data_IF_310416712986
#
_entry.id   IF_310416712986
#
_cell.length_a   1.000
_cell.length_b   1.000
_cell.length_c   1.000
_cell.angle_alpha   90.00
_cell.angle_beta   90.00
_cell.angle_gamma   90.00
#
_symmetry.space_group_name_H-M   'P 1'
#
loop_
_entity.id
_entity.type
_entity.pdbx_description
1 polymer ?
#
# COMPACT_ATOMS: atom_id res chain seq x y z
N UNK A 1 17.00 1.21 -27.32
CA UNK A 1 17.18 1.79 -25.95
C UNK A 1 16.99 0.73 -24.27
N UNK A 2 18.37 0.50 -23.46
CA UNK A 2 18.14 -0.04 -22.95
C UNK A 2 17.79 0.11 -21.27
N UNK A 3 16.81 -0.80 -21.54
CA UNK A 3 15.58 0.07 -19.87
C UNK A 3 15.81 -1.37 -18.85
N UNK A 4 16.15 -0.87 -17.38
CA UNK A 4 16.30 -1.79 -16.84
C UNK A 4 15.15 -2.81 -16.30
N UNK A 5 14.93 -3.59 -16.18
CA UNK A 5 13.65 -4.46 -15.82
C UNK A 5 14.00 -6.01 -15.24
N UNK A 6 13.05 -6.16 -14.32
CA UNK A 6 12.73 -7.08 -13.35
C UNK A 6 12.31 -8.53 -13.77
N UNK A 7 13.09 -9.17 -13.45
CA UNK A 7 12.73 -11.22 -13.79
C UNK A 7 11.61 -11.10 -12.35
N UNK A 8 11.20 -12.29 -12.38
CA UNK A 8 10.23 -12.53 -11.37
C UNK A 8 11.03 -13.07 -9.65
N UNK A 9 12.14 -13.57 -10.17
CA UNK A 9 12.96 -13.77 -9.62
C UNK A 9 13.52 -12.42 -7.94
N UNK A 10 13.01 -11.43 -9.00
CA UNK A 10 13.55 -10.25 -7.92
C UNK A 10 14.95 -9.19 -8.89
N UNK A 11 15.59 -10.11 -9.86
CA UNK A 11 17.06 -9.32 -9.88
C UNK A 11 16.32 -8.86 -11.31
N UNK A 12 16.93 -7.53 -11.48
CA UNK A 12 16.84 -6.43 -12.32
C UNK A 12 18.29 -6.59 -13.44
N UNK A 13 17.76 -6.85 -14.64
CA UNK A 13 18.46 -6.84 -16.30
C UNK A 13 18.04 -5.70 -17.27
N UNK A 14 18.97 -5.25 -18.22
CA UNK A 14 18.45 -4.09 -19.39
C UNK A 14 17.34 -5.01 -20.27
N UNK A 15 16.82 -4.56 -21.22
CA UNK A 15 15.84 -5.62 -22.02
C UNK A 15 16.77 -5.86 -23.26
N UNK A 16 18.51 -5.18 -23.16
CA UNK A 16 19.33 -6.45 -24.53
C UNK A 16 19.92 -7.52 -23.58
N UNK A 17 20.41 -7.47 -22.18
CA UNK A 17 21.06 -8.53 -21.34
C UNK A 17 19.69 -9.66 -21.47
N UNK A 18 18.37 -9.45 -20.95
CA UNK A 18 17.61 -10.42 -21.29
C UNK A 18 17.04 -10.93 -22.45
N UNK A 19 17.16 -10.53 -23.72
CA UNK A 19 16.84 -10.90 -25.29
C UNK A 19 18.52 -11.74 -25.10
N UNK A 20 19.47 -11.17 -24.78
CA UNK A 20 20.39 -11.83 -24.93
C UNK A 20 20.91 -13.22 -24.14
N UNK A 21 19.91 -13.78 -23.21
CA UNK A 21 19.78 -14.47 -22.07
C UNK A 21 18.41 -15.55 -22.30
N UNK A 22 17.83 -14.95 -23.63
CA UNK A 22 16.76 -15.59 -23.77
C UNK A 22 16.81 -16.87 -24.55
N UNK A 23 16.79 -18.37 -24.31
CA UNK A 23 16.85 -19.25 -24.73
C UNK A 23 15.06 -20.21 -24.72
N UNK A 24 14.51 -20.51 -26.50
CA UNK A 24 13.51 -21.14 -26.52
C UNK A 24 12.92 -21.00 -25.55
N UNK A 25 12.07 -19.58 -25.33
CA UNK A 25 11.16 -18.96 -24.46
C UNK A 25 10.58 -19.42 -22.72
N UNK A 26 11.74 -19.05 -22.39
CA UNK A 26 12.37 -19.17 -21.44
C UNK A 26 13.74 -18.21 -21.06
N UNK A 27 14.29 -18.06 -19.47
CA UNK A 27 15.19 -16.92 -19.52
C UNK A 27 15.80 -17.81 -18.32
N UNK A 28 16.93 -17.73 -17.75
CA UNK A 28 17.49 -18.31 -16.69
C UNK A 28 18.37 -16.94 -16.09
N UNK A 29 17.65 -16.72 -14.68
CA UNK A 29 18.70 -15.73 -13.88
C UNK A 29 19.78 -16.23 -13.72
N UNK A 30 21.63 -15.29 -13.64
CA UNK A 30 22.91 -15.16 -13.51
C UNK A 30 22.60 -14.95 -12.25
N UNK A 31 22.28 -14.71 -11.42
CA UNK A 31 22.06 -14.75 -10.16
C UNK A 31 22.30 -15.61 -9.23
N UNK A 32 20.31 -15.77 -9.56
CA UNK A 32 19.76 -17.32 -8.84
C UNK A 32 19.93 -18.43 -9.79
N UNK A 33 19.44 -18.31 -10.42
CA UNK A 33 19.76 -19.88 -11.71
C UNK A 33 18.36 -19.96 -11.96
N UNK A 34 17.36 -19.75 -10.97
CA UNK A 34 15.85 -19.49 -11.39
C UNK A 34 15.16 -19.27 -13.25
N UNK A 35 14.78 -20.36 -13.86
CA UNK A 35 14.08 -20.05 -15.01
C UNK A 35 12.69 -19.64 -15.13
N UNK A 36 12.90 -18.61 -15.85
CA UNK A 36 11.52 -17.78 -15.83
C UNK A 36 11.26 -17.69 -17.67
N UNK A 37 9.60 -18.46 -17.95
CA UNK A 37 9.27 -18.80 -18.77
C UNK A 37 8.56 -17.77 -19.58
N UNK A 38 8.34 -17.11 -20.67
CA UNK A 38 8.15 -15.58 -21.08
C UNK A 38 8.31 -15.44 -22.71
N UNK A 39 7.39 -15.10 -23.39
CA UNK A 39 7.31 -15.53 -24.53
C UNK A 39 8.21 -13.76 -25.29
N UNK A 40 8.46 -12.74 -24.71
CA UNK A 40 9.00 -11.55 -24.66
C UNK A 40 9.70 -10.85 -23.74
N UNK A 41 10.92 -10.58 -24.03
CA UNK A 41 11.58 -9.57 -22.98
C UNK A 41 11.10 -8.35 -22.07
N UNK A 42 10.31 -7.28 -23.38
CA UNK A 42 9.28 -6.42 -22.85
C UNK A 42 8.26 -6.92 -22.23
N UNK A 43 7.66 -8.01 -21.72
CA UNK A 43 6.93 -8.45 -20.61
C UNK A 43 7.27 -8.46 -19.30
N UNK A 44 8.59 -7.92 -18.76
CA UNK A 44 8.63 -8.04 -17.53
C UNK A 44 8.77 -6.68 -17.43
N UNK A 45 8.72 -6.16 -16.38
CA UNK A 45 8.32 -5.11 -15.04
C UNK A 45 9.84 -4.11 -15.40
N UNK A 46 9.15 -3.33 -15.63
CA UNK A 46 10.33 -2.01 -16.28
C UNK A 46 10.62 -1.59 -14.53
N UNK A 47 12.22 -1.82 -13.87
CA UNK A 47 12.69 -1.04 -12.84
C UNK A 47 12.63 0.58 -12.69
N UNK A 48 11.71 1.09 -12.46
CA UNK A 48 11.71 2.80 -12.48
C UNK A 48 12.95 3.19 -11.16
N UNK A 49 12.80 2.38 -10.09
CA UNK A 49 14.11 3.05 -9.33
C UNK A 49 15.85 2.34 -10.06
N UNK A 50 15.82 1.59 -10.20
CA UNK A 50 17.13 1.65 -11.26
C UNK A 50 16.78 1.90 -12.12
N UNK A 51 16.23 2.72 -13.02
CA UNK A 51 16.00 3.77 -14.53
C UNK A 51 16.00 5.17 -13.71
N UNK A 52 15.76 5.72 -12.57
CA UNK A 52 15.95 6.77 -12.17
C UNK A 52 17.69 6.68 -11.65
N UNK A 53 17.94 5.76 -10.96
CA UNK A 53 19.42 5.53 -10.27
C UNK A 53 20.50 5.95 -11.75
N UNK A 54 20.35 5.06 -12.30
CA UNK A 54 21.11 5.38 -13.98
C UNK A 54 20.94 6.59 -14.33
N UNK A 55 19.97 7.68 -14.71
CA UNK A 55 19.76 8.54 -15.15
C UNK A 55 20.51 9.77 -14.24
N UNK A 56 20.30 9.72 -12.88
CA UNK A 56 21.42 10.44 -11.82
C UNK A 56 22.95 10.13 -11.76
N UNK A 57 23.31 8.73 -12.29
CA UNK A 57 24.84 8.58 -12.34
C UNK A 57 24.98 9.32 -13.86
N UNK A 58 24.17 9.33 -14.90
CA UNK A 58 24.79 9.98 -16.28
C UNK A 58 24.36 11.67 -16.01
N UNK A 59 23.52 12.13 -15.14
CA UNK A 59 23.21 13.39 -14.65
C UNK A 59 24.45 14.40 -14.21
N UNK A 60 25.58 13.24 -13.86
CA UNK A 60 26.70 13.88 -12.95
C UNK A 60 28.13 13.89 -14.28
N UNK A 61 27.23 15.07 -15.23
CA UNK A 61 28.54 15.50 -15.88
C UNK A 61 28.23 16.96 -16.07
N UNK A 62 29.45 17.99 -15.54
CA UNK A 62 29.40 19.52 -14.83
C UNK A 62 28.70 20.54 -15.49
N UNK A 63 27.48 20.84 -15.92
CA UNK A 63 26.77 22.27 -16.41
C UNK A 63 26.71 22.84 -15.33
N UNK A 64 27.63 23.57 -14.96
CA UNK A 64 27.85 24.61 -13.82
C UNK A 64 26.61 26.21 -13.78
N UNK A 65 26.20 26.29 -12.77
CA UNK A 65 25.68 27.28 -12.32
C UNK A 65 25.17 28.29 -13.32
N UNK A 66 23.71 28.55 -13.52
CA UNK A 66 23.58 29.72 -13.78
C UNK A 66 21.88 29.87 -13.17
N UNK A 67 20.90 30.00 -12.61
CA UNK A 67 20.96 31.00 -11.89
C UNK A 67 19.33 31.00 -10.99
N UNK A 68 19.94 31.90 -9.88
CA UNK A 68 18.05 32.78 -8.83
C UNK A 68 17.19 32.18 -9.19
N UNK A 69 15.94 31.44 -8.47
CA UNK A 69 14.50 32.02 -8.87
C UNK A 69 14.23 33.33 -8.19
N UNK A 70 13.99 33.82 -8.90
CA UNK A 70 13.26 35.39 -8.33
C UNK A 70 11.77 35.05 -8.62
N UNK A 71 10.70 35.71 -7.62
CA UNK A 71 9.39 36.08 -7.68
C UNK A 71 9.13 37.14 -8.77
N UNK A 72 8.22 37.47 -9.60
CA UNK A 72 7.08 38.22 -10.17
C UNK A 72 5.79 37.34 -10.34
N UNK A 73 4.76 36.61 -9.95
CA UNK A 73 3.65 38.31 -9.84
C UNK A 73 3.25 39.11 -11.14
N UNK A 74 2.34 38.68 -12.01
CA UNK A 74 2.02 39.02 -13.11
C UNK A 74 1.81 40.48 -13.36
N UNK A 75 1.72 40.35 -14.67
CA UNK A 75 1.00 41.41 -15.35
C UNK A 75 0.89 41.14 -16.52
N UNK A 76 0.00 42.34 -17.42
CA UNK A 76 -0.66 41.37 -18.77
C UNK A 76 -0.21 41.66 -20.00
N UNK A 77 -0.41 40.70 -20.48
CA UNK A 77 0.11 40.81 -22.31
C UNK A 77 -0.15 42.04 -22.92
N UNK A 78 1.03 42.72 -23.40
CA UNK A 78 1.11 43.97 -24.63
C UNK A 78 0.49 43.25 -25.37
N UNK A 79 -0.68 43.70 -26.06
CA UNK A 79 -1.27 43.63 -27.39
C UNK A 79 -0.10 44.11 -28.22
N UNK A 80 0.21 43.26 -29.36
CA UNK A 80 1.33 44.07 -30.47
C UNK A 80 0.08 44.01 -31.24
N UNK A 81 -0.78 45.50 -31.31
CA UNK A 81 -1.21 45.88 -32.47
C UNK A 81 0.41 46.58 -33.65
N UNK A 82 1.15 45.78 -33.90
CA UNK A 82 1.71 45.92 -34.93
C UNK A 82 1.23 46.22 -36.33
N UNK A 83 0.70 47.31 -36.63
CA UNK A 83 0.68 47.87 -38.15
C UNK A 83 1.68 47.71 -38.64
N UNK A 84 1.28 47.36 -40.12
CA UNK A 84 2.84 46.87 -40.87
C UNK A 84 3.02 48.36 -41.75
N UNK A 85 3.98 48.82 -41.14
CA UNK A 85 4.52 49.85 -41.75
C UNK A 85 5.19 49.52 -43.17
N UNK A 86 4.37 49.54 -44.26
CA UNK A 86 4.16 49.58 -45.63
C UNK A 86 5.36 50.39 -46.22
N UNK A 87 6.89 50.45 -45.92
CA UNK A 87 7.66 51.32 -46.84
C UNK A 87 8.81 50.41 -46.57
N UNK A 88 8.94 49.26 -47.06
CA UNK A 88 10.32 48.43 -47.76
C UNK A 88 10.40 47.46 -48.33
N UNK A 89 8.77 46.86 -48.82
CA UNK A 89 8.23 45.85 -49.72
C UNK A 89 8.87 46.06 -50.98
N UNK A 90 9.32 46.77 -51.61
CA UNK A 90 9.81 47.29 -53.25
C UNK A 90 11.36 46.54 -53.32
N UNK A 91 11.88 45.39 -52.79
CA UNK A 91 12.69 45.13 -53.98
C UNK A 91 13.29 43.44 -53.56
N UNK A 92 11.98 42.38 -53.10
CA UNK A 92 12.22 41.27 -52.92
C UNK A 92 11.96 40.29 -54.12
N UNK A 93 13.64 39.71 -54.85
CA UNK A 93 12.51 38.61 -55.96
C UNK A 93 11.43 37.89 -55.89
N UNK A 94 10.97 37.84 -57.03
CA UNK A 94 9.37 36.61 -56.91
C UNK A 94 10.39 35.02 -55.97
N UNK A 95 11.41 34.72 -56.07
CA UNK A 95 11.78 33.63 -55.82
C UNK A 95 12.05 34.04 -53.96
N UNK A 96 13.04 35.16 -53.42
CA UNK A 96 12.71 35.37 -51.94
C UNK A 96 11.68 35.29 -51.53
N UNK A 97 10.32 35.72 -52.30
CA UNK A 97 9.00 35.99 -51.76
C UNK A 97 8.30 34.79 -51.33
N UNK A 98 8.74 33.52 -52.38
CA UNK A 98 8.27 31.75 -52.54
C UNK A 98 8.74 31.17 -51.41
N UNK A 99 9.64 31.66 -50.92
CA UNK A 99 11.19 30.64 -49.98
C UNK A 99 10.83 31.42 -48.69
N UNK A 100 10.08 32.57 -48.42
CA UNK A 100 9.82 32.99 -47.17
C UNK A 100 8.16 32.59 -46.92
N UNK A 101 7.40 32.12 -47.62
CA UNK A 101 6.17 31.53 -47.82
C UNK A 101 6.51 30.09 -47.56
N UNK A 102 7.41 29.78 -47.98
CA UNK A 102 7.61 28.39 -47.75
C UNK A 102 8.16 27.39 -46.18
N UNK A 103 8.57 28.98 -45.65
CA UNK A 103 9.44 28.97 -44.81
C UNK A 103 8.48 28.98 -43.33
N UNK A 104 7.73 30.07 -44.29
CA UNK A 104 6.40 30.35 -43.08
C UNK A 104 4.97 29.37 -43.11
N UNK A 105 4.80 28.76 -44.17
CA UNK A 105 4.01 27.32 -43.69
C UNK A 105 4.87 26.18 -42.79
N UNK A 106 6.31 26.01 -43.36
CA UNK A 106 7.13 25.28 -41.63
C UNK A 106 7.48 25.75 -40.50
N UNK A 107 6.99 26.83 -40.26
CA UNK A 107 6.94 27.18 -39.61
C UNK A 107 5.89 27.17 -38.61
N UNK A 108 4.45 27.62 -39.33
CA UNK A 108 2.89 27.16 -38.90
C UNK A 108 2.97 25.69 -39.00
N UNK A 109 3.45 24.79 -39.40
CA UNK A 109 3.35 23.46 -38.99
C UNK A 109 4.32 22.64 -38.20
N UNK A 110 5.21 23.19 -37.65
CA UNK A 110 6.01 22.71 -36.17
C UNK A 110 5.39 23.47 -34.96
N UNK A 111 4.78 24.84 -35.07
CA UNK A 111 3.94 25.48 -33.91
C UNK A 111 2.63 24.42 -33.63
N UNK A 112 1.99 23.99 -34.92
CA UNK A 112 0.79 22.89 -34.49
C UNK A 112 0.87 21.60 -33.91
N UNK A 113 1.75 21.12 -34.53
CA UNK A 113 2.65 20.34 -33.72
C UNK A 113 3.43 20.49 -32.36
N UNK A 114 3.82 21.53 -32.18
CA UNK A 114 4.20 21.81 -30.70
C UNK A 114 2.78 21.99 -29.56
N UNK A 115 1.64 23.01 -30.42
CA UNK A 115 0.53 22.74 -29.74
C UNK A 115 -0.01 21.16 -29.52
N UNK A 116 -0.17 20.28 -30.48
CA UNK A 116 -0.74 18.84 -30.30
C UNK A 116 0.36 18.40 -29.20
N UNK A 117 1.34 18.51 -29.02
CA UNK A 117 2.37 18.05 -27.73
C UNK A 117 1.88 18.93 -26.59
N UNK A 118 1.37 19.90 -26.92
CA UNK A 118 1.35 20.75 -25.05
C UNK A 118 -0.12 19.92 -24.76
N UNK A 119 -1.24 19.78 -25.70
CA UNK A 119 -2.02 19.45 -24.74
C UNK A 119 -2.18 17.95 -24.62
N UNK A 120 -1.29 17.12 -25.31
CA UNK A 120 -0.95 15.49 -24.92
C UNK A 120 -0.28 15.66 -23.47
N UNK A 121 0.95 16.48 -23.64
CA UNK A 121 1.31 16.71 -21.87
C UNK A 121 0.41 17.34 -20.85
N UNK A 122 -1.00 18.11 -21.32
CA UNK A 122 -1.75 18.36 -20.44
C UNK A 122 -2.62 17.57 -19.75
N UNK A 123 -2.79 16.33 -20.58
CA UNK A 123 -3.88 15.76 -20.62
C UNK A 123 -3.35 13.93 -20.20
N UNK A 124 -1.50 14.42 -20.08
CA UNK A 124 -0.99 13.28 -19.40
C UNK A 124 -0.69 13.42 -17.52
N UNK A 125 -0.33 14.73 -17.72
CA UNK A 125 -0.32 15.44 -16.34
C UNK A 125 -1.80 15.47 -15.40
N UNK A 126 -2.77 15.47 -16.39
CA UNK A 126 -4.18 15.02 -15.71
C UNK A 126 -4.25 13.50 -14.82
N UNK A 127 -3.86 12.57 -15.84
CA UNK A 127 -3.85 11.69 -15.71
C UNK A 127 -3.27 10.97 -14.86
N UNK A 128 -2.34 11.62 -14.57
CA UNK A 128 -1.47 11.07 -13.28
C UNK A 128 -1.72 11.92 -12.37
N UNK A 129 -2.01 13.36 -11.98
CA UNK A 129 -2.74 13.51 -10.78
C UNK A 129 -4.26 12.49 -10.51
N UNK A 130 -4.84 12.08 -11.03
CA UNK A 130 -5.97 11.37 -10.90
C UNK A 130 -5.64 10.17 -10.42
N UNK A 131 -4.38 9.38 -11.12
CA UNK A 131 -3.44 8.05 -10.63
C UNK A 131 -3.22 8.38 -9.33
N UNK A 132 -2.60 9.71 -8.79
CA UNK A 132 -1.90 9.71 -7.73
C UNK A 132 -3.31 10.02 -6.23
N UNK A 133 -4.55 10.60 -7.11
CA UNK A 133 -5.31 10.64 -5.56
C UNK A 133 -6.63 9.64 -5.41
N UNK A 134 -6.19 8.52 -6.57
CA UNK A 134 -6.59 6.76 -6.47
C UNK A 134 -5.83 6.23 -5.96
N UNK A 135 -4.48 5.57 -5.73
CA UNK A 135 -3.63 5.87 -4.92
C UNK A 135 -3.18 5.97 -3.17
N UNK A 136 -3.78 7.44 -3.26
CA UNK A 136 -3.79 7.43 -1.93
C UNK A 136 -5.31 7.56 -1.57
N UNK A 137 -5.96 7.19 -2.19
CA UNK A 137 -7.38 6.61 -1.76
C UNK A 137 -7.18 5.04 -1.30
N UNK A 138 -6.65 4.39 -2.10
CA UNK A 138 -6.58 2.91 -1.66
C UNK A 138 -5.27 3.07 -0.24
N UNK A 139 -4.55 3.51 -0.26
CA UNK A 139 -4.02 3.44 1.34
C UNK A 139 -4.23 3.43 1.82
N UNK A 140 -5.20 4.76 1.79
CA UNK A 140 -6.05 5.18 3.36
C UNK A 140 -7.05 4.39 3.57
N UNK A 141 -7.59 3.63 2.67
CA UNK A 141 -8.33 2.39 2.83
C UNK A 141 -7.84 1.18 3.56
N UNK A 142 -6.51 0.91 3.05
CA UNK A 142 -5.72 -0.23 3.70
C UNK A 142 -5.21 -0.01 5.26
N UNK A 143 -4.79 1.63 5.16
CA UNK A 143 -4.41 2.13 6.29
C UNK A 143 -5.77 1.47 7.68
N UNK A 144 -6.98 1.84 7.47
CA UNK A 144 -7.85 2.18 8.18
C UNK A 144 -8.25 0.19 8.42
N UNK A 145 -8.43 -0.73 7.07
CA UNK A 145 -8.12 -2.20 7.67
C UNK A 145 -7.29 -2.42 8.92
N UNK A 146 -6.06 -1.87 8.30
CA UNK A 146 -5.16 -1.90 9.50
C UNK A 146 -4.82 -1.75 10.97
N UNK A 147 -5.61 -0.79 11.01
CA UNK A 147 -6.20 0.12 12.51
C UNK A 147 -7.37 -1.00 12.58
N UNK A 148 -8.42 -1.40 12.10
CA UNK A 148 -9.35 -1.73 12.78
C UNK A 148 -8.66 -3.09 13.42
N UNK A 149 -8.29 -4.28 12.42
CA UNK A 149 -7.35 -4.88 12.55
C UNK A 149 -6.67 -5.18 13.60
N UNK A 150 -5.86 -4.00 14.15
CA UNK A 150 -5.24 -3.65 15.37
C UNK A 150 -5.86 -3.91 17.00
N UNK A 151 -6.71 -3.05 16.30
CA UNK A 151 -8.15 -2.72 16.95
C UNK A 151 -8.94 -4.22 17.99
N UNK A 152 -9.28 -4.94 16.90
CA UNK A 152 -9.55 -6.05 17.14
C UNK A 152 -8.28 -7.20 18.15
N UNK A 153 -7.68 -7.32 17.65
CA UNK A 153 -6.45 -7.88 18.41
C UNK A 153 -6.07 -7.43 20.02
N UNK A 154 -6.27 -5.62 20.17
CA UNK A 154 -6.34 -5.53 21.40
C UNK A 154 -7.44 -6.36 22.49
N UNK A 155 -8.10 -6.06 21.65
CA UNK A 155 -9.64 -6.87 22.22
C UNK A 155 -9.53 -8.49 22.41
N UNK A 156 -8.88 -9.48 21.50
CA UNK A 156 -8.52 -10.62 21.95
C UNK A 156 -7.41 -10.80 23.06
N UNK A 157 -6.68 -10.02 23.03
CA UNK A 157 -5.35 -10.07 24.06
C UNK A 157 -6.70 -9.56 25.56
N UNK A 158 -6.90 -8.42 25.20
CA UNK A 158 -7.83 -8.81 26.98
C UNK A 158 -8.84 -9.51 27.17
N UNK A 159 -9.47 -10.33 26.31
CA UNK A 159 -10.45 -11.64 26.26
C UNK A 159 -9.70 -12.44 26.87
N UNK A 160 -8.12 -12.83 26.34
CA UNK A 160 -7.19 -13.58 27.08
C UNK A 160 -6.95 -13.68 27.99
N UNK A 161 -6.34 -12.29 28.31
CA UNK A 161 -5.97 -11.88 29.83
C UNK A 161 -7.17 -12.32 31.01
N UNK A 162 -8.49 -11.84 30.94
CA UNK A 162 -9.79 -11.82 31.72
C UNK A 162 -9.48 -13.76 31.97
N UNK A 163 -9.46 -14.31 30.88
CA UNK A 163 -9.64 -15.46 30.60
C UNK A 163 -8.62 -16.55 31.30
N UNK A 164 -7.47 -16.17 31.52
CA UNK A 164 -6.32 -16.36 32.00
C UNK A 164 -6.28 -16.10 33.22
N UNK A 165 -7.02 -14.84 34.03
CA UNK A 165 -7.11 -14.91 35.64
C UNK A 165 -8.25 -15.47 36.39
N UNK A 166 -9.44 -15.99 35.64
CA UNK A 166 -10.61 -16.85 35.83
C UNK A 166 -9.84 -17.92 36.17
N UNK A 167 -9.07 -18.77 34.93
CA UNK A 167 -8.53 -20.03 35.08
C UNK A 167 -7.82 -20.03 35.91
N UNK A 168 -6.98 -19.09 36.55
CA UNK A 168 -6.50 -19.03 37.87
C UNK A 168 -7.13 -19.03 39.51
N UNK A 169 -8.11 -18.37 39.19
CA UNK A 169 -9.25 -18.42 40.12
C UNK A 169 -9.88 -19.57 40.16
N UNK A 170 -10.59 -20.34 39.26
CA UNK A 170 -11.12 -21.78 39.24
C UNK A 170 -9.63 -22.77 39.90
N UNK A 171 -8.44 -22.72 39.59
CA UNK A 171 -7.43 -23.35 40.17
C UNK A 171 -7.39 -23.34 41.62
N UNK A 172 -7.56 -22.04 42.11
CA UNK A 172 -7.32 -22.11 43.50
C UNK A 172 -8.63 -22.56 44.40
N UNK A 173 -9.85 -22.13 43.53
CA UNK A 173 -11.23 -22.79 44.26
C UNK A 173 -11.06 -24.51 44.33
N UNK A 174 -10.67 -24.87 43.33
CA UNK A 174 -10.47 -26.57 42.66
C UNK A 174 -9.72 -26.48 44.03
N UNK A 175 -8.42 -26.36 44.45
CA UNK A 175 -7.61 -26.41 45.51
C UNK A 175 -8.00 -26.68 46.79
N UNK A 176 -8.63 -25.50 47.12
CA UNK A 176 -9.83 -25.37 48.27
C UNK A 176 -10.75 -26.33 48.54
N UNK A 177 -11.47 -26.77 47.83
CA UNK A 177 -12.40 -27.79 47.76
C UNK A 177 -11.46 -29.10 47.58
N UNK A 178 -10.42 -29.21 47.59
CA UNK A 178 -9.78 -30.24 47.95
C UNK A 178 -9.42 -30.40 49.23
N UNK A 179 -8.94 -29.21 50.13
CA UNK A 179 -8.48 -29.09 50.91
C UNK A 179 -9.92 -29.69 52.43
N UNK A 180 -10.78 -28.67 52.00
CA UNK A 180 -12.12 -28.80 52.40
C UNK A 180 -12.60 -30.16 52.48
N UNK A 181 -12.73 -31.35 51.17
CA UNK A 181 -12.43 -32.35 51.41
C UNK A 181 -11.70 -33.59 52.16
N UNK A 182 -10.28 -32.88 52.37
CA UNK A 182 -9.26 -33.86 53.08
C UNK A 182 -10.15 -33.33 54.48
N UNK A 183 -10.27 -32.23 54.92
CA UNK A 183 -10.91 -31.75 56.21
C UNK A 183 -11.76 -32.43 56.88
N UNK A 184 -13.34 -32.42 55.83
CA UNK A 184 -14.39 -33.24 56.17
C UNK A 184 -13.96 -34.93 56.71
N UNK A 185 -12.94 -35.28 55.54
CA UNK A 185 -12.41 -37.11 55.93
C UNK A 185 -11.56 -37.30 57.13
N UNK A 186 -10.95 -36.12 58.00
CA UNK A 186 -10.40 -36.27 59.03
C UNK A 186 -10.56 -35.72 60.27
N UNK A 187 -11.91 -35.48 60.31
CA UNK A 187 -12.99 -34.84 61.93
C UNK A 187 -12.46 -36.24 62.59
N UNK A 188 -12.80 -35.84 63.78
CA UNK A 188 -12.36 -36.46 64.73
C UNK A 188 -13.50 -36.74 66.25
N UNK A 189 -13.93 -35.06 66.16
CA UNK A 189 -14.90 -34.80 67.18
C UNK A 189 -16.34 -34.43 66.65
N UNK A 190 -17.58 -34.47 67.23
CA UNK A 190 -18.95 -33.84 66.79
C UNK A 190 -18.96 -31.83 66.50
N UNK A 191 -18.12 -31.48 67.35
CA UNK A 191 -18.17 -29.96 66.96
C UNK A 191 -17.24 -29.99 66.16
N UNK A 192 -16.18 -30.71 65.71
CA UNK A 192 -14.87 -29.99 64.35
C UNK A 192 -15.88 -30.83 63.09
N UNK A 193 -17.07 -31.34 63.52
CA UNK A 193 -18.19 -31.96 62.06
C UNK A 193 -18.70 -30.84 61.60
N UNK A 194 -19.13 -29.99 62.88
CA UNK A 194 -19.94 -29.01 62.85
C UNK A 194 -19.76 -28.19 61.59
N UNK A 195 -18.48 -27.75 62.50
CA UNK A 195 -17.84 -26.50 61.91
C UNK A 195 -17.05 -26.70 60.73
N UNK A 196 -16.81 -27.68 60.35
CA UNK A 196 -16.51 -28.10 58.68
C UNK A 196 -17.82 -28.35 57.70
N UNK A 197 -19.09 -28.74 58.58
CA UNK A 197 -20.37 -28.64 57.34
C UNK A 197 -20.12 -27.05 57.19
N UNK A 198 -20.27 -26.03 57.85
CA UNK A 198 -20.84 -25.05 57.99
C UNK A 198 -19.82 -24.25 56.96
N UNK A 199 -18.34 -24.51 57.22
CA UNK A 199 -17.59 -23.69 56.19
C UNK A 199 -17.41 -24.56 54.42
N UNK A 200 -18.15 -26.00 54.84
CA UNK A 200 -18.20 -26.24 53.21
C UNK A 200 -19.51 -25.82 52.39
N UNK A 201 -20.63 -25.44 53.46
CA UNK A 201 -21.58 -24.55 53.18
C UNK A 201 -21.82 -23.41 52.15
N UNK A 202 -20.63 -22.41 52.71
CA UNK A 202 -19.81 -21.59 52.48
C UNK A 202 -19.08 -21.53 51.64
N UNK A 203 -18.18 -22.35 51.21
CA UNK A 203 -17.63 -22.56 50.19
C UNK A 203 -18.29 -23.05 48.92
N UNK A 204 -19.19 -23.82 49.20
CA UNK A 204 -19.87 -23.73 48.03
C UNK A 204 -20.68 -22.64 47.39
N UNK A 205 -21.27 -21.90 48.29
CA UNK A 205 -22.27 -21.03 48.21
C UNK A 205 -21.24 -19.87 47.68
N UNK A 206 -19.93 -19.52 47.82
CA UNK A 206 -19.20 -18.98 47.31
C UNK A 206 -18.83 -19.06 45.67
N UNK A 207 -18.73 -20.53 45.68
CA UNK A 207 -18.34 -21.45 44.09
C UNK A 207 -18.98 -20.94 43.47
N UNK A 208 -20.84 -21.58 43.71
CA UNK A 208 -22.01 -21.31 42.98
C UNK A 208 -22.52 -19.60 42.64
N UNK A 209 -21.62 -18.77 43.72
CA UNK A 209 -22.04 -17.29 43.14
C UNK A 209 -21.48 -16.77 42.08
N UNK A 210 -20.18 -17.11 42.32
CA UNK A 210 -18.98 -17.20 41.23
C UNK A 210 -19.02 -17.69 39.70
N UNK A 211 -19.37 -19.14 39.60
CA UNK A 211 -20.13 -19.45 38.63
C UNK A 211 -21.26 -19.02 37.65
N UNK A 212 -22.09 -18.78 38.43
CA UNK A 212 -23.13 -17.45 38.37
C UNK A 212 -23.02 -16.40 37.37
N UNK A 213 -21.95 -15.60 38.13
CA UNK A 213 -21.55 -14.43 37.99
C UNK A 213 -20.67 -14.86 36.23
N UNK A 214 -19.84 -15.77 36.08
CA UNK A 214 -19.15 -15.86 34.99
C UNK A 214 -20.10 -16.43 33.85
N UNK A 215 -21.39 -17.29 33.95
CA UNK A 215 -22.65 -17.25 32.90
C UNK A 215 -22.93 -16.39 32.45
N UNK A 216 -22.81 -15.38 32.96
CA UNK A 216 -23.90 -13.72 32.86
C UNK A 216 -22.58 -13.08 31.83
N UNK A 217 -20.89 -13.25 32.26
CA UNK A 217 -20.08 -12.79 31.38
C UNK A 217 -20.01 -13.27 30.25
N UNK A 218 -19.74 -14.70 30.16
CA UNK A 218 -19.63 -15.48 28.83
C UNK A 218 -20.74 -16.63 28.80
N UNK A 219 -22.14 -15.83 27.92
CA UNK A 219 -23.33 -16.33 27.67
C UNK A 219 -22.61 -17.54 26.61
N UNK A 220 -22.85 -18.76 27.27
CA UNK A 220 -22.73 -19.82 26.15
C UNK A 220 -21.56 -19.40 25.28
N UNK A 221 -20.57 -20.10 24.94
CA UNK A 221 -19.78 -20.45 24.23
C UNK A 221 -19.94 -21.85 23.03
N UNK A 222 -20.93 -21.18 22.40
CA UNK A 222 -20.22 -22.29 21.03
C UNK A 222 -20.96 -20.85 19.95
N UNK A 223 -20.18 -19.73 19.57
CA UNK A 223 -20.59 -19.16 18.80
C UNK A 223 -19.07 -18.22 18.43
N UNK A 224 -18.69 -18.86 18.32
CA UNK A 224 -16.77 -18.15 17.88
C UNK A 224 -16.88 -19.40 16.64
N UNK A 225 -17.65 -19.66 15.96
CA UNK A 225 -18.34 -20.22 14.52
C UNK A 225 -18.91 -19.56 13.30
N UNK A 226 -18.38 -18.14 13.15
CA UNK A 226 -19.18 -17.04 12.29
C UNK A 226 -18.15 -15.83 11.89
N UNK A 227 -16.85 -16.41 11.88
CA UNK A 227 -16.07 -15.33 10.93
C UNK A 227 -16.37 -15.06 10.02
N UNK A 228 -17.16 -13.89 9.37
CA UNK A 228 -17.72 -13.81 8.54
C UNK A 228 -16.91 -14.03 7.30
N UNK A 229 -17.15 -14.92 6.61
CA UNK A 229 -16.40 -15.16 5.22
C UNK A 229 -16.55 -13.66 4.58
N UNK A 230 -15.99 -13.14 4.08
CA UNK A 230 -15.86 -11.55 3.22
C UNK A 230 -16.07 -12.64 1.66
N UNK A 231 -17.29 -11.95 1.95
CA UNK A 231 -17.96 -12.64 0.29
C UNK A 231 -17.16 -11.34 -1.22
N UNK A 232 -15.64 -11.87 -1.28
CA UNK A 232 -15.59 -12.18 -2.57
C UNK A 232 -16.08 -12.85 -3.23
N UNK A 233 -16.90 -12.45 -4.24
CA UNK A 233 -17.18 -12.96 -5.96
C UNK A 233 -17.58 -11.56 -6.60
N UNK A 234 -16.57 -12.13 -7.57
CA UNK A 234 -16.89 -10.67 -8.62
C UNK A 234 -18.23 -11.10 -9.39
N UNK A 235 -19.29 -10.27 -9.53
CA UNK A 235 -20.18 -10.07 -10.27
C UNK A 235 -19.22 -9.97 -11.55
N UNK A 236 -18.72 -10.60 -13.10
CA UNK A 236 -18.54 -10.13 -14.39
C UNK A 236 -20.09 -10.67 -14.36
N UNK A 237 -20.54 -9.69 -15.64
CA UNK A 237 -21.33 -9.53 -16.49
C UNK A 237 -21.22 -8.19 -17.28
#
# INVERSE_FOLDING_TARGET
MQRPRNLPCGHTFCTSCINGLKELGHVTCPNCRLVHVVPDAGQFPISYITEDFIRRLRGTAPASLLGKAGKAAGEPVPSLDMQPDVKGAECLSRAIRSMLQEQEEKVLTTIRGCQELQVQLDHYQTSLGVWGEQQQHLEDRLQTLVDRSKGARLLVRQEEAQVEDKRKQVQQGEEQQHLMLHRLRSVTSRQEAFEAIDDADLLADQESQRTQAWQEMFPKVPTVATIRKVSALPSLS
#
